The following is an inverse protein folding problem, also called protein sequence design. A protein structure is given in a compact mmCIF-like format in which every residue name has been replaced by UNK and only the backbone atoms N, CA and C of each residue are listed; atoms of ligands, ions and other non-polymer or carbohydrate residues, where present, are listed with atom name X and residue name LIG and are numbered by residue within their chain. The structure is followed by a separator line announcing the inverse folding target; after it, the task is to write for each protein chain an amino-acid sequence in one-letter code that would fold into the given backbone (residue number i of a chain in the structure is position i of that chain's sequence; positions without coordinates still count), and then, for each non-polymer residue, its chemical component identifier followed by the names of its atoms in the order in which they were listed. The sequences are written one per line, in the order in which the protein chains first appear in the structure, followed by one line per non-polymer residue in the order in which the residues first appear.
data_IF_489525559505
#
_entry.id   IF_489525559505
#
_cell.length_a   1.000
_cell.length_b   1.000
_cell.length_c   1.000
_cell.angle_alpha   90.00
_cell.angle_beta   90.00
_cell.angle_gamma   90.00
#
_symmetry.space_group_name_H-M   'P 1'
#
loop_
_entity.id
_entity.type
_entity.pdbx_description
1 polymer ?
#
# COMPACT_ATOMS: atom_id res chain seq x y z
N UNK A 1 -80.35 -13.97 33.69
CA UNK A 1 -78.94 -13.28 32.97
C UNK A 1 -78.55 -12.82 33.82
N UNK A 2 -77.21 -12.66 34.74
CA UNK A 2 -76.12 -13.70 34.49
C UNK A 2 -75.62 -14.44 35.70
N UNK A 3 -74.98 -15.56 35.80
CA UNK A 3 -74.44 -16.21 37.11
C UNK A 3 -73.01 -15.28 37.22
N UNK A 4 -73.00 -15.19 38.58
CA UNK A 4 -72.26 -15.92 39.08
C UNK A 4 -70.35 -15.87 39.31
N UNK A 5 -69.74 -15.84 40.78
CA UNK A 5 -68.57 -15.94 41.16
C UNK A 5 -67.95 -15.76 40.84
N UNK A 6 -66.55 -15.44 41.70
CA UNK A 6 -65.84 -15.53 43.17
C UNK A 6 -64.14 -16.08 42.92
N UNK A 7 -63.60 -15.03 43.36
CA UNK A 7 -61.79 -14.45 44.08
C UNK A 7 -61.47 -15.98 43.81
N UNK A 8 -60.02 -15.29 43.42
CA UNK A 8 -59.13 -16.13 43.65
C UNK A 8 -57.55 -15.13 43.77
N UNK A 9 -57.03 -14.47 44.53
CA UNK A 9 -55.73 -15.32 45.29
C UNK A 9 -54.39 -15.20 44.45
N UNK A 10 -53.19 -14.75 45.47
CA UNK A 10 -52.07 -13.66 45.53
C UNK A 10 -50.82 -14.96 44.77
N UNK A 11 -49.64 -14.54 44.09
CA UNK A 11 -48.65 -15.45 44.75
C UNK A 11 -47.78 -14.14 44.17
N UNK A 12 -46.64 -13.85 45.53
CA UNK A 12 -45.76 -13.26 45.25
C UNK A 12 -44.30 -14.14 44.72
N UNK A 13 -43.48 -13.51 43.76
CA UNK A 13 -42.53 -14.52 43.11
C UNK A 13 -41.97 -13.61 43.46
N UNK A 14 -40.46 -13.65 44.75
CA UNK A 14 -39.02 -13.25 44.76
C UNK A 14 -38.15 -13.90 44.06
N UNK A 15 -37.55 -13.25 43.25
CA UNK A 15 -36.14 -13.57 42.16
C UNK A 15 -35.12 -12.80 42.93
N UNK A 16 -34.50 -13.54 43.60
CA UNK A 16 -33.38 -13.04 44.10
C UNK A 16 -32.18 -13.23 43.37
N UNK A 17 -31.73 -12.45 42.26
CA UNK A 17 -30.37 -13.05 41.18
C UNK A 17 -29.46 -12.15 41.66
N UNK A 18 -28.54 -13.03 42.78
CA UNK A 18 -26.68 -12.66 42.81
C UNK A 18 -26.21 -11.77 41.17
N UNK A 19 -25.98 -10.78 41.60
CA UNK A 19 -25.26 -9.99 40.20
C UNK A 19 -23.98 -10.62 40.55
N UNK A 20 -23.58 -11.63 39.90
CA UNK A 20 -22.14 -12.44 39.99
C UNK A 20 -20.95 -10.73 39.33
N UNK A 21 -20.38 -10.55 39.50
CA UNK A 21 -19.27 -9.44 39.31
C UNK A 21 -18.82 -10.40 38.15
N UNK A 22 -19.14 -10.69 36.84
CA UNK A 22 -18.52 -10.33 35.90
C UNK A 22 -18.27 -9.43 35.39
N UNK A 23 -16.66 -9.09 35.49
CA UNK A 23 -16.06 -8.13 34.99
C UNK A 23 -16.73 -8.01 33.20
N UNK A 24 -17.61 -7.06 33.63
CA UNK A 24 -18.12 -6.87 31.83
C UNK A 24 -17.20 -5.88 31.24
N UNK A 25 -16.14 -6.40 30.40
CA UNK A 25 -15.01 -5.94 29.31
C UNK A 25 -16.17 -5.76 28.55
N UNK A 26 -17.23 -4.25 28.43
CA UNK A 26 -17.88 -3.41 27.70
C UNK A 26 -16.87 -3.17 26.63
N UNK A 27 -16.43 -3.90 25.99
CA UNK A 27 -15.55 -3.59 24.73
C UNK A 27 -16.79 -2.17 24.28
N UNK A 28 -16.55 -1.12 24.37
CA UNK A 28 -17.19 -0.20 23.50
C UNK A 28 -16.94 0.00 21.79
N UNK A 29 -17.74 -0.75 21.46
CA UNK A 29 -17.88 -1.06 19.94
C UNK A 29 -18.40 0.80 19.13
N UNK A 30 -18.05 1.19 18.85
CA UNK A 30 -19.23 2.20 17.99
C UNK A 30 -19.54 2.60 16.71
N UNK A 31 -20.15 2.85 16.00
CA UNK A 31 -20.09 3.19 14.63
C UNK A 31 -21.03 3.83 13.98
N UNK A 32 -20.81 4.75 13.32
CA UNK A 32 -22.09 5.57 12.45
C UNK A 32 -21.90 5.69 10.90
N UNK A 33 -22.84 5.82 10.19
CA UNK A 33 -22.86 6.35 8.89
C UNK A 33 -23.47 8.02 9.13
N UNK A 34 -22.78 9.03 8.07
CA UNK A 34 -23.28 10.39 7.98
C UNK A 34 -23.54 10.17 6.56
N UNK A 35 -24.89 10.35 5.71
CA UNK A 35 -25.16 10.76 4.31
C UNK A 35 -25.69 12.21 3.88
N UNK A 36 -25.67 12.41 2.70
CA UNK A 36 -26.52 13.73 2.30
C UNK A 36 -26.13 14.44 1.05
N UNK A 37 -26.92 15.43 0.66
CA UNK A 37 -26.80 16.18 -0.96
C UNK A 37 -26.69 17.46 -0.63
N UNK A 38 -25.81 17.90 -1.57
CA UNK A 38 -25.50 19.17 -1.27
C UNK A 38 -25.88 19.53 -2.87
N UNK A 39 -26.40 20.69 -3.33
CA UNK A 39 -26.54 21.03 -4.74
C UNK A 39 -25.74 22.77 -4.61
N UNK A 40 -24.53 22.49 -5.65
CA UNK A 40 -23.75 23.39 -5.59
C UNK A 40 -23.80 24.45 -7.15
N UNK A 41 -24.16 25.45 -7.34
CA UNK A 41 -24.14 25.93 -8.59
C UNK A 41 -25.21 24.92 -9.75
N UNK A 42 -26.02 23.66 -9.22
CA UNK A 42 -26.86 23.49 -10.03
C UNK A 42 -26.37 21.55 -9.91
N UNK A 43 -25.48 21.96 -9.60
CA UNK A 43 -24.34 20.32 -9.78
C UNK A 43 -24.94 19.96 -8.27
N UNK A 44 -25.71 18.47 -8.26
CA UNK A 44 -25.67 17.88 -7.18
C UNK A 44 -24.88 16.84 -6.80
N UNK A 45 -24.11 16.75 -5.50
CA UNK A 45 -23.38 15.99 -5.22
C UNK A 45 -23.33 15.30 -3.71
N UNK A 46 -23.25 13.77 -3.83
CA UNK A 46 -23.68 13.02 -3.00
C UNK A 46 -22.39 13.16 -1.78
N UNK A 47 -22.74 12.77 -0.84
CA UNK A 47 -21.58 12.57 0.03
C UNK A 47 -21.89 11.24 1.82
N UNK A 48 -21.12 10.51 1.89
CA UNK A 48 -21.05 9.48 2.29
C UNK A 48 -19.81 9.15 3.45
N UNK A 49 -19.66 9.38 5.14
CA UNK A 49 -18.83 9.02 5.59
C UNK A 49 -19.09 8.22 6.38
N UNK A 50 -18.48 7.27 7.00
CA UNK A 50 -18.46 5.83 7.81
C UNK A 50 -17.48 5.62 9.14
N UNK A 51 -17.72 5.61 10.00
CA UNK A 51 -16.79 5.60 10.87
C UNK A 51 -16.88 4.71 12.34
N UNK A 52 -16.22 3.28 12.49
CA UNK A 52 -16.06 2.12 13.39
C UNK A 52 -15.12 2.29 14.05
N UNK A 53 -15.32 2.24 15.22
CA UNK A 53 -13.91 1.99 16.66
C UNK A 53 -14.57 0.58 17.08
N UNK A 54 -13.82 -0.46 17.52
CA UNK A 54 -13.38 -0.96 18.17
C UNK A 54 -12.14 -1.72 19.25
N UNK A 55 -12.33 -2.72 20.34
CA UNK A 55 -11.25 -2.71 20.91
C UNK A 55 -10.29 -2.58 20.23
N UNK A 56 -9.62 -3.41 18.97
CA UNK A 56 -8.63 -3.42 18.38
C UNK A 56 -8.30 -2.42 17.21
N UNK A 57 -9.22 -1.55 17.17
CA UNK A 57 -9.03 -0.10 15.92
C UNK A 57 -9.70 0.79 15.91
N UNK A 58 -9.55 1.74 14.83
CA UNK A 58 -10.88 2.55 14.37
C UNK A 58 -10.46 2.68 13.02
N UNK A 59 -11.95 2.16 12.15
CA UNK A 59 -12.18 2.44 10.55
C UNK A 59 -12.82 3.96 10.31
N UNK A 60 -12.25 5.02 9.14
CA UNK A 60 -13.23 5.60 9.09
C UNK A 60 -12.95 6.04 7.17
N UNK A 61 -13.86 6.22 6.54
CA UNK A 61 -13.97 6.56 5.24
C UNK A 61 -14.87 7.53 5.06
N UNK A 62 -14.65 8.07 3.68
CA UNK A 62 -15.43 9.65 3.34
C UNK A 62 -15.43 9.61 2.11
N UNK A 63 -16.84 9.58 0.87
CA UNK A 63 -16.90 8.87 -0.31
C UNK A 63 -17.77 10.43 -0.78
N UNK A 64 -17.10 11.44 -2.03
CA UNK A 64 -17.98 12.49 -2.90
C UNK A 64 -18.29 11.79 -3.65
N UNK A 65 -19.43 11.81 -4.76
CA UNK A 65 -19.79 11.34 -5.52
C UNK A 65 -20.71 12.71 -6.33
N UNK A 66 -19.70 12.72 -7.82
CA UNK A 66 -20.04 13.57 -8.50
C UNK A 66 -21.37 13.25 -9.54
N UNK A 67 -22.86 14.02 -10.08
CA UNK A 67 -23.12 13.60 -10.62
C UNK A 67 -22.94 13.21 -12.09
N UNK A 68 -22.11 12.69 -12.33
CA UNK A 68 -20.95 13.22 -13.67
C UNK A 68 -20.15 11.53 -13.84
N UNK A 69 -20.26 10.76 -12.75
CA UNK A 69 -20.24 9.57 -12.31
C UNK A 69 -18.27 9.83 -11.83
N UNK A 70 -17.96 11.11 -11.53
CA UNK A 70 -16.63 11.71 -10.65
C UNK A 70 -16.86 11.14 -9.22
N UNK A 71 -16.07 10.25 -9.04
CA UNK A 71 -15.90 10.37 -7.35
C UNK A 71 -14.65 10.23 -6.71
N UNK A 72 -14.45 10.43 -5.38
CA UNK A 72 -13.51 10.47 -4.54
C UNK A 72 -13.89 9.81 -2.81
N UNK A 73 -13.20 9.13 -3.05
CA UNK A 73 -13.05 8.14 -1.54
C UNK A 73 -11.78 8.23 -1.02
N UNK A 74 -11.54 8.64 0.53
CA UNK A 74 -10.66 8.58 1.06
C UNK A 74 -10.90 7.51 2.68
N UNK A 75 -9.88 6.76 2.73
CA UNK A 75 -10.06 6.13 3.95
C UNK A 75 -8.88 5.70 4.79
N UNK A 76 -9.27 5.55 6.06
CA UNK A 76 -8.03 5.42 7.33
C UNK A 76 -8.33 4.44 7.72
N UNK A 77 -7.83 3.41 8.28
CA UNK A 77 -7.84 2.16 9.11
C UNK A 77 -6.76 2.30 9.79
N UNK A 78 -6.84 2.24 11.33
CA UNK A 78 -5.85 1.39 12.63
C UNK A 78 -6.02 0.59 13.05
N UNK A 79 -5.10 0.07 12.84
CA UNK A 79 -5.92 -1.77 13.70
C UNK A 79 -4.41 -2.19 14.09
N UNK A 80 -4.57 -3.12 15.54
CA UNK A 80 -3.31 -3.77 15.93
C UNK A 80 -2.06 -3.16 15.44
N UNK A 81 -1.24 -2.13 15.52
CA UNK A 81 -0.30 -1.51 15.43
C UNK A 81 0.44 -1.58 13.71
N UNK A 82 -0.80 -1.48 12.97
CA UNK A 82 -1.28 -1.05 11.66
C UNK A 82 -1.74 -0.35 11.43
N UNK A 83 -1.26 0.97 10.32
CA UNK A 83 -2.16 2.08 9.76
C UNK A 83 -2.24 1.98 8.30
N UNK A 84 -3.36 2.00 8.01
CA UNK A 84 -3.51 2.01 6.41
C UNK A 84 -4.21 3.67 6.11
N UNK A 85 -3.65 4.34 5.15
CA UNK A 85 -4.18 5.46 4.82
C UNK A 85 -4.46 5.00 3.11
N UNK A 86 -5.41 6.35 2.27
CA UNK A 86 -5.85 5.95 1.20
C UNK A 86 -6.95 7.30 0.84
N UNK A 87 -6.49 7.10 -0.69
CA UNK A 87 -7.23 7.81 -1.60
C UNK A 87 -7.70 7.31 -3.16
N UNK A 88 -8.88 6.89 -3.25
CA UNK A 88 -9.13 6.64 -4.55
C UNK A 88 -10.04 7.64 -5.10
N UNK A 89 -9.50 8.08 -6.16
CA UNK A 89 -9.95 9.67 -7.33
C UNK A 89 -10.58 8.41 -8.90
N UNK A 90 -11.76 9.11 -8.78
CA UNK A 90 -12.27 7.98 -10.57
C UNK A 90 -12.66 9.61 -10.97
N UNK A 91 -12.51 9.24 -13.03
CA UNK A 91 -13.36 10.12 -13.47
C UNK A 91 -13.32 9.53 -14.89
N UNK A 92 -13.49 10.63 -15.91
CA UNK A 92 -13.60 10.19 -17.00
C UNK A 92 -12.69 9.50 -18.04
N UNK A 93 -11.23 9.73 -17.49
CA UNK A 93 -9.66 9.61 -17.86
C UNK A 93 -9.18 8.09 -17.40
N UNK A 94 -10.15 7.87 -16.11
CA UNK A 94 -9.48 6.80 -15.42
C UNK A 94 -9.44 6.71 -14.18
N UNK A 95 -8.61 6.29 -13.13
CA UNK A 95 -8.72 6.33 -11.80
C UNK A 95 -7.38 6.15 -11.10
N UNK A 96 -6.99 7.24 -10.20
CA UNK A 96 -5.85 7.70 -9.42
C UNK A 96 -6.57 7.00 -7.91
N UNK A 97 -5.17 6.29 -7.43
CA UNK A 97 -5.38 5.39 -6.48
C UNK A 97 -3.87 5.84 -5.58
N UNK A 98 -4.01 7.02 -4.67
CA UNK A 98 -2.61 6.58 -4.04
C UNK A 98 -3.19 6.15 -2.07
N UNK A 99 -2.16 5.64 -1.84
CA UNK A 99 -2.41 4.91 -0.65
C UNK A 99 -1.06 4.41 0.23
N UNK A 100 -0.92 4.51 1.59
CA UNK A 100 0.37 4.10 2.36
C UNK A 100 -0.11 3.12 3.74
N UNK A 101 0.61 2.27 3.41
CA UNK A 101 0.49 1.56 5.29
C UNK A 101 1.75 1.40 5.82
N UNK A 102 1.48 1.48 7.18
CA UNK A 102 3.04 1.13 8.53
C UNK A 102 2.63 0.27 9.42
N UNK A 103 3.27 -0.72 9.75
CA UNK A 103 3.41 -1.53 10.48
C UNK A 103 4.38 -1.59 11.72
N UNK A 104 4.13 -1.04 12.93
CA UNK A 104 4.72 -0.65 13.62
C UNK A 104 6.00 -1.73 14.34
N UNK A 105 4.98 -2.83 14.45
CA UNK A 105 5.88 -4.44 15.16
C UNK A 105 6.82 -4.77 14.31
N UNK A 106 7.07 -4.55 12.73
CA UNK A 106 7.79 -4.99 11.41
C UNK A 106 8.53 -4.20 11.48
N UNK A 107 8.59 -2.74 11.66
CA UNK A 107 9.38 -1.65 11.38
C UNK A 107 9.10 -1.45 9.62
N UNK A 108 7.84 -1.99 9.18
CA UNK A 108 7.95 -1.53 7.81
C UNK A 108 7.03 -1.04 7.29
N UNK A 109 6.40 -0.58 5.99
CA UNK A 109 5.89 0.13 5.71
C UNK A 109 5.64 0.25 3.59
N UNK A 110 4.69 0.68 3.19
CA UNK A 110 4.58 1.17 1.58
C UNK A 110 3.58 2.25 1.61
N UNK A 111 4.17 2.62 0.88
CA UNK A 111 3.40 3.90 -0.26
C UNK A 111 3.24 3.33 -1.62
N UNK A 112 2.80 4.10 -2.25
CA UNK A 112 2.24 4.61 -3.76
C UNK A 112 1.02 4.98 -4.22
N UNK A 113 1.56 5.19 -5.44
CA UNK A 113 0.44 5.89 -6.34
C UNK A 113 0.08 5.02 -7.89
N UNK A 114 -0.59 5.23 -7.71
CA UNK A 114 -1.52 4.24 -8.96
C UNK A 114 -1.98 5.36 -9.79
N UNK A 115 -1.54 5.38 -10.81
CA UNK A 115 -2.79 6.30 -12.34
C UNK A 115 -3.21 5.17 -13.22
N UNK A 116 -4.04 4.75 -13.49
CA UNK A 116 -4.88 3.90 -14.38
C UNK A 116 -5.72 4.88 -15.13
N UNK A 117 -4.90 5.20 -16.54
CA UNK A 117 -6.28 5.67 -17.57
C UNK A 117 -7.05 4.50 -18.28
N UNK A 118 -8.26 5.00 -19.01
CA UNK A 118 -9.52 4.43 -19.43
C UNK A 118 -9.35 3.49 -20.57
N UNK A 119 -7.47 4.30 -21.48
CA UNK A 119 -6.94 3.42 -22.06
C UNK A 119 -6.12 2.63 -22.09
N UNK A 120 -6.13 1.96 -21.17
CA UNK A 120 -5.09 0.96 -20.36
C UNK A 120 -3.67 1.06 -20.18
N UNK A 121 -3.36 2.86 -20.61
CA UNK A 121 -2.11 3.41 -20.29
C UNK A 121 -1.88 3.74 -18.74
N UNK A 122 -0.95 4.15 -17.95
CA UNK A 122 -1.09 3.77 -16.58
C UNK A 122 0.36 4.70 -16.31
N UNK A 123 0.72 5.02 -14.93
CA UNK A 123 1.43 5.19 -14.02
C UNK A 123 1.74 4.57 -12.62
N UNK A 124 2.26 3.81 -12.46
CA UNK A 124 2.38 3.33 -11.14
C UNK A 124 3.97 3.62 -9.96
N UNK A 125 3.88 4.17 -9.09
CA UNK A 125 5.06 4.71 -8.70
C UNK A 125 5.09 4.04 -7.09
N UNK A 126 6.19 3.22 -6.41
CA UNK A 126 6.01 2.38 -5.66
C UNK A 126 7.01 2.29 -4.53
N UNK A 127 6.82 2.19 -3.14
CA UNK A 127 8.16 2.65 -2.40
C UNK A 127 7.82 1.69 -0.82
N UNK A 128 8.82 1.51 -0.67
CA UNK A 128 8.65 0.22 0.30
C UNK A 128 9.65 0.26 1.61
N UNK A 129 9.81 0.11 3.09
CA UNK A 129 10.73 -0.36 4.23
C UNK A 129 10.33 -1.40 4.83
N UNK A 130 11.38 -2.45 5.28
CA UNK A 130 11.41 -3.07 5.75
C UNK A 130 12.37 -3.94 6.50
N UNK A 131 12.68 -3.63 7.88
CA UNK A 131 13.90 -4.03 8.56
C UNK A 131 15.08 -3.37 8.23
N UNK A 132 15.14 -1.72 7.48
CA UNK A 132 16.20 -1.15 7.23
C UNK A 132 16.40 -1.63 5.75
N UNK A 133 15.93 -2.68 5.10
CA UNK A 133 16.14 -2.33 3.60
C UNK A 133 14.84 -1.68 2.80
N UNK A 134 15.00 -0.56 2.12
CA UNK A 134 14.14 0.31 1.53
C UNK A 134 14.14 0.39 0.19
N UNK A 135 12.94 -0.03 -0.57
CA UNK A 135 13.07 0.01 -2.15
C UNK A 135 11.72 0.70 -2.97
N UNK A 136 11.79 1.23 -3.65
CA UNK A 136 11.66 1.74 -5.01
C UNK A 136 11.14 1.41 -6.07
N UNK A 137 10.16 2.04 -6.77
CA UNK A 137 10.10 1.48 -8.12
C UNK A 137 8.87 2.29 -9.12
N UNK A 138 9.15 2.09 -10.51
CA UNK A 138 8.08 3.15 -11.28
C UNK A 138 7.96 1.87 -12.51
N UNK A 139 6.73 2.07 -12.68
CA UNK A 139 5.99 1.02 -13.79
C UNK A 139 5.52 2.13 -14.54
N UNK A 140 5.51 2.03 -15.93
CA UNK A 140 4.78 2.99 -16.82
C UNK A 140 4.38 2.30 -17.90
N UNK A 141 2.91 1.95 -18.27
CA UNK A 141 2.54 1.44 -19.62
C UNK A 141 1.86 2.43 -20.21
N UNK A 142 2.64 1.94 -21.76
CA UNK A 142 2.28 3.21 -22.96
C UNK A 142 1.68 1.83 -23.89
N UNK A 143 1.56 2.87 -25.27
CA UNK A 143 0.54 1.82 -26.14
C UNK A 143 2.18 0.96 -26.59
N UNK A 144 3.29 1.51 -26.61
CA UNK A 144 4.47 0.93 -26.97
C UNK A 144 5.29 -0.15 -26.00
N UNK A 145 4.54 -0.66 -25.09
CA UNK A 145 4.73 -1.51 -23.94
C UNK A 145 4.98 -0.82 -22.95
N UNK A 146 6.06 -1.35 -22.05
CA UNK A 146 5.89 -1.17 -20.58
C UNK A 146 7.54 -0.99 -19.87
N UNK A 147 7.68 0.07 -19.38
CA UNK A 147 9.05 0.49 -18.56
C UNK A 147 8.86 0.05 -16.81
N UNK A 148 9.65 -0.46 -16.81
CA UNK A 148 9.36 -0.69 -14.98
C UNK A 148 10.85 -0.59 -14.78
N UNK A 149 10.72 0.28 -13.35
CA UNK A 149 12.13 0.92 -13.00
C UNK A 149 12.03 -0.09 -11.17
N UNK A 150 13.15 -0.27 -11.10
CA UNK A 150 13.19 -0.91 -9.29
C UNK A 150 14.65 -0.43 -8.26
N UNK A 151 14.80 -0.07 -7.49
CA UNK A 151 15.93 -0.07 -6.81
C UNK A 151 15.70 -0.60 -5.29
N UNK A 152 16.39 -1.15 -4.23
CA UNK A 152 16.59 -1.33 -3.42
C UNK A 152 18.21 -1.41 -2.66
N UNK A 153 17.71 -1.05 -1.65
CA UNK A 153 18.70 -0.16 0.07
C UNK A 153 18.97 -1.23 0.68
N UNK A 154 19.40 -1.92 1.45
CA UNK A 154 20.12 -2.35 2.32
C UNK A 154 20.92 -1.67 3.08
N UNK A 155 20.82 -0.79 3.97
CA UNK A 155 21.77 -0.50 4.96
C UNK A 155 22.85 -1.44 5.76
N UNK A 156 22.29 -2.40 6.56
CA UNK A 156 22.94 -3.49 7.15
C UNK A 156 24.39 -3.96 6.31
N UNK A 157 23.86 -4.36 5.30
CA UNK A 157 24.71 -5.14 3.90
C UNK A 157 25.22 -3.94 3.24
N UNK A 158 25.02 -2.47 3.17
CA UNK A 158 25.75 -1.47 2.45
C UNK A 158 25.80 -2.03 1.24
N UNK A 159 24.15 -2.97 0.62
CA UNK A 159 24.58 -3.41 -0.55
C UNK A 159 23.19 -2.53 -1.09
N UNK A 160 22.99 -2.70 -3.01
CA UNK A 160 21.86 -2.24 -3.16
C UNK A 160 21.64 -2.17 -4.77
N UNK A 161 21.24 -2.69 -5.33
CA UNK A 161 20.37 -3.01 -6.78
C UNK A 161 19.79 -1.62 -7.32
N UNK A 162 19.80 -1.53 -8.89
CA UNK A 162 18.96 -1.33 -9.18
C UNK A 162 18.81 -1.76 -10.56
N UNK A 163 17.01 -1.67 -11.01
CA UNK A 163 17.03 -2.24 -12.71
C UNK A 163 16.31 -1.56 -13.37
N UNK A 164 16.23 -1.30 -14.91
CA UNK A 164 15.09 -0.97 -15.49
C UNK A 164 15.19 -2.25 -16.90
N UNK A 165 13.87 -2.47 -16.40
CA UNK A 165 12.88 -3.72 -18.01
C UNK A 165 11.99 -2.30 -19.04
N UNK A 166 12.64 -2.55 -20.09
CA UNK A 166 11.87 -2.28 -20.86
C UNK A 166 11.27 -3.47 -21.74
N UNK A 167 9.91 -3.61 -22.15
CA UNK A 167 9.23 -4.56 -22.23
C UNK A 167 8.54 -3.96 -24.05
N UNK A 168 8.30 -4.19 -24.79
CA UNK A 168 8.40 -3.61 -26.19
C UNK A 168 6.76 -4.46 -26.29
N UNK A 169 5.81 -3.60 -27.02
CA UNK A 169 4.60 -4.34 -27.34
C UNK A 169 5.01 -5.75 -28.39
N UNK A 170 5.82 -5.56 -28.97
CA UNK A 170 6.20 -7.23 -29.38
C UNK A 170 6.72 -8.01 -29.01
N UNK A 171 6.72 -7.89 -27.79
CA UNK A 171 7.37 -8.89 -26.69
C UNK A 171 8.66 -8.95 -26.24
N UNK A 172 9.66 -8.03 -27.18
CA UNK A 172 11.01 -8.09 -26.54
C UNK A 172 10.91 -7.03 -25.71
N UNK A 173 12.41 -7.74 -25.14
CA UNK A 173 12.81 -7.01 -23.82
C UNK A 173 14.30 -6.31 -23.89
N UNK A 174 14.58 -5.30 -23.00
CA UNK A 174 15.75 -5.10 -22.99
C UNK A 174 15.76 -4.61 -20.96
N UNK A 175 16.70 -5.35 -20.76
CA UNK A 175 17.12 -4.94 -19.35
C UNK A 175 18.54 -4.84 -18.66
N UNK A 176 18.52 -3.54 -18.20
CA UNK A 176 19.96 -3.02 -17.51
C UNK A 176 19.78 -3.16 -15.74
N UNK A 177 20.47 -4.08 -15.34
CA UNK A 177 20.65 -4.31 -13.99
C UNK A 177 22.01 -3.53 -13.30
N UNK A 178 22.11 -2.62 -12.16
CA UNK A 178 23.04 -2.72 -11.37
C UNK A 178 23.04 -3.25 -10.28
N UNK A 179 24.27 -3.39 -9.66
CA UNK A 179 24.85 -3.31 -8.10
C UNK A 179 25.71 -3.07 -7.78
N UNK A 180 25.62 -2.46 -6.22
CA UNK A 180 26.51 -2.35 -5.38
C UNK A 180 26.56 -2.63 -4.18
N UNK A 181 28.20 -3.10 -3.44
CA UNK A 181 28.19 -3.18 -2.34
C UNK A 181 29.44 -2.31 -1.33
N UNK A 182 29.43 -1.95 -0.34
CA UNK A 182 30.54 -1.13 0.05
C UNK A 182 30.54 -1.81 1.06
N UNK A 183 31.35 -2.81 0.95
CA UNK A 183 31.45 -3.26 2.61
C UNK A 183 33.10 -3.10 2.81
N UNK A 184 33.88 -3.36 4.04
CA UNK A 184 34.96 -3.47 4.56
C UNK A 184 36.47 -3.70 3.81
N UNK A 185 35.98 -4.51 2.84
CA UNK A 185 36.78 -4.86 1.59
C UNK A 185 36.91 -3.52 0.58
N UNK A 186 35.57 -2.81 0.29
CA UNK A 186 35.42 -1.41 -0.19
C UNK A 186 34.64 -1.79 -1.33
N UNK A 187 34.74 -0.91 -2.41
CA UNK A 187 33.37 -0.98 -3.38
C UNK A 187 33.47 -1.49 -4.28
N UNK A 188 32.30 -2.29 -4.19
CA UNK A 188 31.74 -3.42 -5.52
C UNK A 188 30.67 -2.99 -6.34
N UNK A 189 30.81 -2.47 -7.76
CA UNK A 189 29.59 -2.28 -8.66
C UNK A 189 29.75 -3.11 -9.75
N UNK A 190 28.87 -3.87 -9.95
CA UNK A 190 28.67 -4.58 -10.81
C UNK A 190 27.18 -3.63 -12.16
N UNK A 191 27.48 -3.59 -13.64
CA UNK A 191 26.81 -3.08 -14.56
C UNK A 191 26.49 -4.28 -15.47
N UNK A 192 24.68 -4.78 -15.85
CA UNK A 192 24.88 -5.53 -16.83
C UNK A 192 23.76 -4.81 -17.84
N UNK A 193 23.83 -4.87 -18.95
CA UNK A 193 22.95 -4.74 -20.10
C UNK A 193 22.29 -5.88 -20.91
N UNK A 194 21.02 -6.58 -21.23
CA UNK A 194 20.94 -7.51 -21.64
C UNK A 194 19.74 -7.21 -22.96
N UNK A 195 19.88 -7.20 -23.97
CA UNK A 195 19.38 -6.83 -25.21
C UNK A 195 18.08 -7.73 -25.70
N UNK A 196 17.02 -7.57 -26.42
CA UNK A 196 16.13 -8.48 -26.68
C UNK A 196 16.29 -9.90 -27.18
N UNK A 197 17.74 -9.78 -28.05
CA UNK A 197 18.33 -10.93 -28.50
C UNK A 197 19.03 -12.16 -27.96
N UNK A 198 18.77 -11.52 -26.57
CA UNK A 198 19.76 -12.78 -25.35
C UNK A 198 21.58 -12.07 -25.36
N UNK A 199 21.98 -11.20 -26.40
CA UNK A 199 23.18 -10.46 -25.78
C UNK A 199 23.47 -9.77 -24.82
N UNK A 200 24.34 -9.87 -23.99
CA UNK A 200 24.63 -8.99 -23.00
C UNK A 200 25.79 -8.46 -22.33
N UNK A 201 25.96 -7.58 -22.04
CA UNK A 201 27.32 -6.96 -21.52
C UNK A 201 27.72 -6.72 -20.29
N UNK A 202 28.53 -6.80 -19.46
CA UNK A 202 28.48 -7.18 -17.81
C UNK A 202 29.76 -6.06 -17.63
N UNK A 203 29.73 -5.29 -16.68
CA UNK A 203 31.08 -4.50 -15.83
C UNK A 203 30.97 -4.89 -14.84
N UNK A 204 31.71 -4.98 -14.17
CA UNK A 204 32.62 -4.85 -12.59
C UNK A 204 33.69 -3.95 -12.37
N UNK A 205 33.30 -3.67 -11.36
CA UNK A 205 34.05 -2.30 -11.24
C UNK A 205 34.35 -2.31 -9.52
N UNK A 206 35.88 -2.91 -8.77
CA UNK A 206 36.36 -2.64 -7.27
C UNK A 206 37.44 -1.95 -6.83
N UNK A 207 37.14 -1.16 -6.12
CA UNK A 207 37.52 -0.15 -5.27
C UNK A 207 38.19 -0.66 -3.87
N UNK A 208 39.17 -1.12 -3.63
CA UNK A 208 40.08 -1.43 -2.53
C UNK A 208 41.08 -0.62 -1.67
N UNK A 209 41.20 -0.44 -0.39
CA UNK A 209 41.89 0.06 0.26
C UNK A 209 42.95 -1.10 1.15
N UNK A 210 44.27 -1.36 0.48
CA UNK A 210 45.42 -2.22 1.05
C UNK A 210 46.46 -1.56 1.32
N UNK A 211 46.93 -1.22 2.60
CA UNK A 211 48.14 -1.01 2.78
C UNK A 211 48.34 0.51 3.17
N UNK A 212 47.04 1.29 2.79
CA UNK A 212 47.30 3.38 2.63
C UNK A 212 46.60 3.47 1.06
N UNK A 213 46.96 2.36 0.44
CA UNK A 213 46.54 2.72 -1.03
C UNK A 213 45.17 2.29 -1.87
N UNK A 214 45.28 3.07 -2.71
CA UNK A 214 43.54 2.54 -3.33
C UNK A 214 43.68 1.79 -4.60
N UNK A 215 43.49 0.80 -4.32
CA UNK A 215 42.94 -0.32 -5.47
C UNK A 215 42.14 0.05 -6.55
N UNK A 216 42.44 -0.25 -7.88
CA UNK A 216 40.93 -0.42 -8.37
C UNK A 216 40.89 -1.50 -9.77
N UNK A 217 40.12 -2.32 -9.61
CA UNK A 217 39.81 -3.20 -10.46
C UNK A 217 38.97 -3.47 -11.34
N UNK A 218 38.78 -3.81 -12.82
CA UNK A 218 37.55 -3.38 -13.46
C UNK A 218 37.74 -4.70 -14.44
N UNK A 219 36.67 -5.82 -14.42
CA UNK A 219 35.99 -6.76 -15.49
C UNK A 219 35.25 -6.31 -16.45
N UNK A 220 35.28 -7.03 -17.73
CA UNK A 220 33.93 -6.76 -18.50
C UNK A 220 33.66 -7.91 -19.29
N UNK A 221 32.53 -8.69 -19.66
CA UNK A 221 32.00 -9.48 -20.24
C UNK A 221 31.20 -9.42 -21.59
N UNK A 222 31.50 -9.92 -22.58
CA UNK A 222 30.09 -9.53 -23.62
C UNK A 222 30.11 -11.25 -23.94
N UNK A 223 28.62 -11.54 -23.90
CA UNK A 223 28.15 -12.47 -24.29
C UNK A 223 27.08 -12.14 -25.37
N UNK A 224 27.66 -13.24 -26.95
CA UNK A 224 26.12 -12.85 -27.65
C UNK A 224 25.09 -13.93 -28.01
#
# INVERSE_FOLDING_TARGET
MKRSKTTAMVMSLALVGSVAASSLYAENTSSGTRQGTITLNGQTVNYSSDWSQDANGHNRSATVNGSDGRSVTAGNKSQDGVRTSGVTAKGYNGTVTAGSDWNRETNSGRHGITVDGADGRGVTLGSSVNNGVRNSGVTVKGYNGTVTTGSDWNRQTRSGSHGVTVNGADGRSVNLNSSRVNDENGLTTSRSLTGSNGASLTRQSTWSRKGGSLNHSISRSFNR
#
